data_IF_111361939404
#
_entry.id   IF_111361939404
#
_cell.length_a   1.000
_cell.length_b   1.000
_cell.length_c   1.000
_cell.angle_alpha   90.00
_cell.angle_beta   90.00
_cell.angle_gamma   90.00
#
_symmetry.space_group_name_H-M   'P 1'
#
loop_
_entity.id
_entity.type
_entity.pdbx_description
1 polymer ?
#
# COMPACT_ATOMS: atom_id res chain seq x y z
N UNK A 1 0.66 23.54 2.63
CA UNK A 1 0.29 22.51 4.20
C UNK A 1 0.19 23.86 5.54
N UNK A 2 0.18 24.78 5.38
CA UNK A 2 0.02 25.70 6.74
C UNK A 2 0.57 25.09 7.96
N UNK A 3 1.63 24.83 7.77
CA UNK A 3 2.53 23.82 9.13
C UNK A 3 3.85 24.00 9.00
N UNK A 4 4.55 24.23 9.88
CA UNK A 4 6.02 24.17 9.87
C UNK A 4 6.42 22.58 10.02
N UNK A 5 5.98 21.97 10.24
CA UNK A 5 6.65 20.62 10.38
C UNK A 5 5.76 19.50 9.82
N UNK A 6 6.47 18.33 9.24
CA UNK A 6 5.43 16.81 9.00
C UNK A 6 5.21 15.80 9.79
N UNK A 7 4.42 15.32 10.61
CA UNK A 7 4.09 14.24 11.39
C UNK A 7 4.92 13.40 10.69
N UNK A 8 4.31 12.23 9.25
CA UNK A 8 4.89 11.46 8.66
C UNK A 8 5.79 12.10 7.19
N UNK A 9 6.82 11.96 6.99
CA UNK A 9 7.17 11.92 5.86
C UNK A 9 7.53 10.68 4.89
N UNK A 10 7.02 10.36 3.59
CA UNK A 10 7.39 8.90 3.46
C UNK A 10 7.79 9.28 2.02
N UNK A 11 9.29 8.27 1.73
CA UNK A 11 9.75 8.27 0.79
C UNK A 11 8.57 8.00 -0.47
N UNK A 12 8.24 8.08 -1.74
CA UNK A 12 7.42 7.52 -2.29
C UNK A 12 7.45 6.05 -3.07
N UNK A 13 8.76 5.97 -3.36
CA UNK A 13 9.06 4.48 -4.00
C UNK A 13 10.58 4.59 -3.85
N UNK A 14 10.98 3.70 -4.11
CA UNK A 14 12.76 3.08 -4.25
C UNK A 14 13.62 3.75 -5.12
N UNK A 15 14.20 4.97 -4.98
CA UNK A 15 15.59 5.31 -6.37
C UNK A 15 16.05 3.58 -7.04
N UNK A 16 16.41 2.50 -5.98
CA UNK A 16 16.96 1.94 -6.90
C UNK A 16 15.95 0.96 -7.35
N UNK A 17 16.54 0.36 -8.68
CA UNK A 17 15.99 -0.52 -10.00
C UNK A 17 15.53 -1.86 -9.08
N UNK A 18 13.87 -2.10 -8.74
CA UNK A 18 13.24 -3.05 -8.05
C UNK A 18 11.52 -3.13 -8.40
N UNK A 19 11.60 -3.99 -8.20
CA UNK A 19 10.18 -4.63 -8.08
C UNK A 19 9.09 -3.78 -7.40
N UNK A 20 8.14 -2.63 -7.66
CA UNK A 20 7.41 -1.58 -7.32
C UNK A 20 6.20 -1.78 -8.05
N UNK A 21 4.82 -1.57 -7.74
CA UNK A 21 4.09 -0.96 -9.19
C UNK A 21 3.40 -2.02 -9.54
N UNK A 22 3.50 -3.37 -9.06
CA UNK A 22 3.20 -4.85 -9.24
C UNK A 22 4.01 -5.76 -10.44
N UNK A 23 5.23 -5.16 -10.81
CA UNK A 23 6.41 -5.84 -11.10
C UNK A 23 6.21 -6.94 -10.29
N UNK A 24 6.38 -8.31 -10.67
CA UNK A 24 7.11 -9.40 -10.03
C UNK A 24 8.80 -10.04 -11.10
N UNK A 25 9.32 -11.05 -10.13
CA UNK A 25 10.61 -11.43 -11.08
C UNK A 25 11.54 -9.86 -11.01
N UNK A 26 12.46 -10.50 -9.83
CA UNK A 26 13.76 -9.75 -9.90
C UNK A 26 14.82 -8.97 -10.93
N UNK A 27 14.96 -8.24 -11.85
CA UNK A 27 15.67 -9.21 -13.18
C UNK A 27 16.30 -7.60 -12.97
N UNK A 28 17.35 -7.03 -12.07
CA UNK A 28 17.31 -5.90 -12.38
C UNK A 28 18.82 -5.30 -11.87
N UNK A 29 19.17 -6.51 -11.14
CA UNK A 29 20.69 -6.61 -10.98
C UNK A 29 22.05 -6.49 -11.35
N UNK A 30 22.22 -6.71 -12.75
CA UNK A 30 23.10 -6.73 -13.72
C UNK A 30 23.08 -4.69 -13.79
N UNK A 31 22.59 -3.74 -13.34
CA UNK A 31 22.16 -2.52 -14.32
C UNK A 31 22.18 -1.82 -13.48
N UNK A 32 22.55 -1.79 -12.56
CA UNK A 32 22.66 -0.82 -11.42
C UNK A 32 24.03 -0.06 -10.84
N UNK A 33 24.57 0.80 -10.89
CA UNK A 33 25.70 1.82 -10.27
C UNK A 33 25.23 2.28 -9.41
N UNK A 34 24.57 3.26 -9.47
CA UNK A 34 24.17 5.08 -9.34
C UNK A 34 22.49 4.88 -8.37
N UNK A 35 22.48 4.74 -7.04
CA UNK A 35 21.43 5.23 -6.15
C UNK A 35 21.75 5.37 -4.90
N UNK A 36 21.02 6.21 -4.38
CA UNK A 36 21.81 7.10 -3.20
C UNK A 36 21.51 5.92 -1.99
N UNK A 37 22.65 5.66 -1.40
CA UNK A 37 22.82 4.16 -0.20
C UNK A 37 22.09 4.83 0.80
N UNK A 38 20.77 3.64 1.51
CA UNK A 38 20.29 3.88 2.47
C UNK A 38 21.01 4.73 3.85
N UNK A 39 22.02 4.10 3.95
CA UNK A 39 22.58 5.35 5.10
C UNK A 39 22.82 7.16 4.54
N UNK A 40 22.83 7.13 3.57
CA UNK A 40 22.74 8.83 3.35
C UNK A 40 21.16 9.44 3.39
N UNK A 41 20.36 8.38 2.92
CA UNK A 41 19.01 8.63 3.20
C UNK A 41 18.87 9.12 4.46
N UNK A 42 18.94 8.15 5.47
CA UNK A 42 18.57 8.27 6.90
C UNK A 42 19.26 9.39 7.53
N UNK A 43 20.81 9.21 7.04
CA UNK A 43 21.34 10.83 7.87
C UNK A 43 20.85 12.04 7.30
N UNK A 44 20.10 12.10 5.96
CA UNK A 44 19.30 13.43 5.65
C UNK A 44 18.30 13.17 5.91
N UNK A 45 17.40 12.68 6.34
CA UNK A 45 16.58 12.29 7.35
C UNK A 45 16.53 13.10 8.69
N UNK A 46 17.73 12.18 9.06
CA UNK A 46 17.51 12.57 10.48
C UNK A 46 18.40 14.88 10.91
N UNK A 47 19.25 15.11 10.30
CA UNK A 47 19.05 16.29 9.85
C UNK A 47 17.54 17.15 9.67
N UNK A 48 17.22 16.70 8.84
CA UNK A 48 15.07 17.34 8.95
C UNK A 48 14.49 17.07 9.88
N UNK A 49 14.78 15.76 11.04
CA UNK A 49 14.32 15.47 12.49
C UNK A 49 15.17 16.26 13.31
N UNK A 50 16.25 16.76 13.36
CA UNK A 50 17.05 17.68 14.07
C UNK A 50 16.37 18.84 14.21
N UNK A 51 16.33 18.99 12.76
CA UNK A 51 15.75 20.36 12.59
C UNK A 51 14.69 20.82 12.95
N UNK A 52 13.41 19.61 13.46
CA UNK A 52 11.99 19.56 13.77
C UNK A 52 10.86 19.80 12.44
N UNK A 53 11.83 19.75 11.26
CA UNK A 53 10.74 19.82 9.86
C UNK A 53 9.78 18.56 9.94
N UNK A 54 10.82 17.52 10.47
CA UNK A 54 9.59 16.33 9.87
C UNK A 54 9.95 15.55 11.61
N UNK A 55 8.52 14.71 11.87
CA UNK A 55 8.92 13.66 13.25
C UNK A 55 9.25 12.23 12.50
N UNK A 56 8.56 11.58 11.92
CA UNK A 56 8.44 10.49 11.73
C UNK A 56 9.20 9.93 10.14
N UNK A 57 9.71 8.97 10.10
CA UNK A 57 10.29 8.66 8.43
C UNK A 57 9.11 7.54 7.84
N UNK A 58 8.65 7.39 6.84
CA UNK A 58 8.26 6.19 6.39
C UNK A 58 8.54 5.58 4.88
N UNK A 59 8.45 4.95 4.56
CA UNK A 59 8.62 4.25 3.14
C UNK A 59 6.97 3.94 2.39
N UNK A 60 7.44 4.02 1.23
CA UNK A 60 6.28 3.42 0.32
C UNK A 60 6.32 2.49 -1.18
N UNK A 61 5.91 1.13 -1.45
CA UNK A 61 6.44 0.47 -2.77
C UNK A 61 7.68 -0.19 -2.46
N UNK A 62 8.20 -0.10 -1.40
CA UNK A 62 9.32 -0.81 -0.53
C UNK A 62 9.27 -2.45 -0.58
N UNK A 63 10.65 -2.88 -0.54
CA UNK A 63 10.18 -4.35 -1.06
C UNK A 63 11.21 -4.73 0.93
N UNK A 64 10.88 -6.43 1.33
CA UNK A 64 11.66 -6.88 1.75
C UNK A 64 12.82 -6.25 2.39
N UNK A 65 13.76 -6.38 1.18
CA UNK A 65 15.39 -6.40 1.39
C UNK A 65 15.80 -4.42 1.62
N UNK A 66 14.79 -3.94 0.87
CA UNK A 66 15.17 -2.16 1.37
C UNK A 66 14.61 -1.97 2.81
N UNK A 67 13.32 -2.35 3.30
CA UNK A 67 13.13 -2.13 4.47
C UNK A 67 13.70 -2.68 5.94
N UNK A 68 14.46 -4.36 5.30
CA UNK A 68 15.51 -4.66 6.33
C UNK A 68 16.55 -3.63 6.84
N UNK A 69 16.82 -3.32 5.49
CA UNK A 69 18.54 -2.64 5.25
C UNK A 69 17.96 -0.91 6.33
N UNK A 70 17.10 -0.33 5.58
CA UNK A 70 16.57 0.79 6.30
C UNK A 70 16.52 0.46 8.32
N UNK A 71 15.97 -0.73 9.13
CA UNK A 71 15.81 -1.32 10.01
C UNK A 71 17.31 -1.08 10.35
N UNK A 72 17.76 -2.36 10.11
CA UNK A 72 19.46 -2.49 10.72
C UNK A 72 20.47 -1.34 10.32
N UNK A 73 20.31 -0.12 9.53
CA UNK A 73 20.81 0.78 9.56
C UNK A 73 20.00 1.80 11.07
N UNK A 74 19.29 1.76 11.14
CA UNK A 74 18.71 2.53 11.78
C UNK A 74 19.09 2.32 13.26
N UNK A 75 19.00 0.86 13.75
CA UNK A 75 19.45 0.49 14.85
C UNK A 75 20.93 0.53 15.24
N UNK A 76 22.00 0.28 14.23
CA UNK A 76 23.14 -0.26 14.34
C UNK A 76 24.27 1.42 14.47
N UNK A 77 23.59 1.96 13.76
CA UNK A 77 24.08 3.64 13.97
C UNK A 77 23.38 4.79 14.32
N UNK A 78 22.21 4.37 14.79
CA UNK A 78 21.54 5.75 15.51
C UNK A 78 21.06 6.34 14.87
N UNK A 79 20.06 5.57 13.75
CA UNK A 79 19.47 6.84 12.72
C UNK A 79 17.99 7.17 12.72
N UNK A 80 17.35 7.64 12.17
CA UNK A 80 15.99 7.73 12.76
C UNK A 80 15.15 6.41 11.58
N UNK A 81 14.33 5.96 12.51
CA UNK A 81 13.58 4.87 12.29
C UNK A 81 12.27 5.10 11.38
N UNK A 82 12.78 4.35 10.81
CA UNK A 82 11.31 3.78 9.54
C UNK A 82 10.04 3.29 10.32
N UNK A 83 9.12 4.37 10.28
CA UNK A 83 7.75 3.82 11.11
C UNK A 83 6.77 3.36 10.59
N UNK A 84 6.62 3.51 9.48
CA UNK A 84 5.49 2.75 8.23
C UNK A 84 6.20 2.47 6.82
N UNK A 85 5.30 1.50 6.33
CA UNK A 85 5.68 1.29 4.80
C UNK A 85 3.74 1.40 4.73
N UNK A 86 3.90 1.90 3.33
CA UNK A 86 3.02 2.57 2.09
C UNK A 86 2.97 1.50 0.93
N UNK A 87 2.70 0.69 1.09
CA UNK A 87 2.23 -0.82 -0.01
C UNK A 87 0.83 -1.03 -0.67
N UNK A 88 0.71 -1.19 -1.30
CA UNK A 88 -0.70 -2.39 -1.83
C UNK A 88 -1.00 -3.13 -1.22
N UNK A 89 -2.27 -3.49 -0.65
CA UNK A 89 -2.78 -4.73 -0.07
C UNK A 89 -4.10 -4.73 -0.08
N UNK A 90 -4.56 -6.04 -0.68
CA UNK A 90 -6.19 -6.45 -1.06
C UNK A 90 -6.60 -7.65 -1.25
N UNK A 91 -7.83 -8.28 -1.46
CA UNK A 91 -7.85 -9.63 -1.87
C UNK A 91 -6.92 -9.91 -3.10
N UNK A 92 -6.88 -9.11 -3.98
CA UNK A 92 -6.62 -9.18 -5.45
C UNK A 92 -5.29 -8.99 -5.60
N UNK A 93 -4.07 -8.51 -4.25
CA UNK A 93 -2.62 -8.31 -4.36
C UNK A 93 -2.26 -8.40 -2.53
N UNK A 94 -1.93 -9.70 -2.72
CA UNK A 94 -1.79 -10.20 -1.36
C UNK A 94 -0.04 -10.54 -1.44
N UNK A 95 0.90 -9.43 -2.23
CA UNK A 95 2.26 -9.73 -2.43
C UNK A 95 2.82 -9.63 -0.59
N UNK A 96 2.26 -8.72 0.15
CA UNK A 96 2.76 -7.96 1.25
C UNK A 96 2.83 -9.54 1.99
N UNK A 97 1.92 -10.25 1.87
CA UNK A 97 2.20 -11.74 3.32
C UNK A 97 3.48 -11.98 2.79
N UNK A 98 4.13 -12.00 1.49
CA UNK A 98 5.53 -12.86 0.97
C UNK A 98 6.66 -12.31 1.87
N UNK A 99 6.57 -11.83 2.83
CA UNK A 99 7.82 -11.77 3.84
C UNK A 99 7.84 -10.06 4.42
N UNK A 100 7.28 -9.24 3.70
CA UNK A 100 6.97 -7.74 4.21
C UNK A 100 6.09 -8.01 6.03
N UNK A 101 4.97 -9.07 5.82
CA UNK A 101 4.13 -9.08 6.96
C UNK A 101 4.94 -9.48 8.45
N UNK A 102 6.01 -10.35 8.17
CA UNK A 102 6.50 -10.98 9.05
C UNK A 102 7.56 -9.49 9.67
N UNK A 103 8.22 -9.10 8.83
CA UNK A 103 9.15 -7.66 9.06
C UNK A 103 7.88 -6.99 9.97
N UNK A 104 7.43 -6.44 9.13
CA UNK A 104 6.47 -5.47 9.72
C UNK A 104 5.70 -5.80 11.62
N UNK A 105 5.32 -7.49 11.70
CA UNK A 105 4.74 -7.51 13.03
C UNK A 105 6.77 -7.79 14.02
N UNK A 106 7.50 -8.29 13.24
CA UNK A 106 8.68 -8.30 14.11
C UNK A 106 9.46 -6.96 14.50
N UNK A 107 9.67 -6.48 13.37
CA UNK A 107 10.19 -4.91 13.80
C UNK A 107 9.24 -3.75 13.90
N UNK A 108 8.09 -4.12 14.27
CA UNK A 108 7.12 -3.06 14.38
C UNK A 108 6.90 -2.10 13.57
N UNK A 109 7.44 -2.38 12.27
CA UNK A 109 6.83 -1.02 11.17
C UNK A 109 5.53 -1.64 10.53
N UNK A 110 4.50 -1.03 10.86
CA UNK A 110 2.80 -0.57 10.15
C UNK A 110 2.91 -0.99 8.74
N UNK A 111 1.64 -1.09 7.89
CA UNK A 111 1.46 -1.30 7.10
C UNK A 111 0.32 -0.42 6.64
N UNK A 112 0.89 0.56 5.94
CA UNK A 112 -0.66 2.02 5.42
C UNK A 112 -1.02 0.90 4.08
N UNK A 113 -2.14 0.58 4.04
CA UNK A 113 -2.58 -0.20 2.93
C UNK A 113 -3.36 0.50 1.92
N UNK A 114 -2.48 0.36 0.59
CA UNK A 114 -3.42 1.83 -0.39
C UNK A 114 -3.96 0.90 -1.54
N UNK A 115 -4.59 1.18 -2.19
CA UNK A 115 -5.88 0.64 -3.29
C UNK A 115 -6.77 -1.05 -2.76
N UNK A 116 -7.07 -0.71 -1.51
CA UNK A 116 -8.10 -2.41 -0.87
C UNK A 116 -9.16 -2.09 -1.68
N UNK A 117 -9.77 -1.63 -2.31
CA UNK A 117 -10.67 -2.05 -3.68
C UNK A 117 -10.20 -2.16 -4.79
N UNK A 118 -9.02 -2.38 -5.16
CA UNK A 118 -8.10 -2.44 -6.44
C UNK A 118 -8.69 -1.80 -7.29
N UNK A 119 -8.47 -0.40 -7.30
CA UNK A 119 -8.99 0.46 -8.25
C UNK A 119 -10.56 0.65 -8.09
N UNK A 120 -11.26 -0.53 -7.20
CA UNK A 120 -12.65 -0.73 -7.12
C UNK A 120 -12.91 -1.74 -8.09
N UNK A 121 -12.22 -2.50 -8.73
CA UNK A 121 -12.23 -4.02 -8.89
C UNK A 121 -13.22 -4.43 -8.15
N UNK A 122 -12.76 -4.90 -6.65
CA UNK A 122 -13.37 -5.12 -5.39
C UNK A 122 -15.10 -4.70 -5.12
N UNK A 123 -15.55 -3.65 -5.41
CA UNK A 123 -16.71 -3.38 -5.58
C UNK A 123 -17.99 -4.23 -6.07
N UNK A 124 -17.24 -4.84 -7.29
CA UNK A 124 -18.02 -5.75 -8.51
C UNK A 124 -18.83 -4.91 -9.53
N UNK A 125 -18.59 -3.47 -9.44
CA UNK A 125 -19.20 -2.09 -10.39
C UNK A 125 -18.62 -2.83 -11.45
N UNK A 126 -17.44 -3.82 -11.90
CA UNK A 126 -17.12 -3.42 -13.61
C UNK A 126 -17.22 -4.76 -13.88
N UNK A 127 -18.20 -5.52 -12.83
CA UNK A 127 -18.45 -6.87 -13.76
C UNK A 127 -19.57 -7.07 -14.95
N UNK A 128 -19.08 -8.09 -15.67
CA UNK A 128 -20.28 -8.21 -16.92
C UNK A 128 -19.75 -7.37 -17.72
N UNK A 129 -18.38 -6.92 -17.68
CA UNK A 129 -17.88 -5.71 -18.75
C UNK A 129 -18.71 -4.47 -18.45
N UNK A 130 -18.84 -3.95 -17.38
CA UNK A 130 -19.79 -2.73 -17.19
C UNK A 130 -18.48 -1.61 -16.90
N UNK A 131 -18.51 -0.48 -17.87
CA UNK A 131 -17.70 0.73 -17.29
C UNK A 131 -19.00 1.67 -16.81
N UNK A 132 -19.01 1.99 -15.55
CA UNK A 132 -19.72 3.44 -15.16
C UNK A 132 -19.02 4.03 -15.30
N UNK A 133 -20.02 5.57 -15.69
CA UNK A 133 -19.72 6.57 -16.10
C UNK A 133 -18.79 7.32 -14.99
N UNK A 134 -17.53 7.99 -14.98
CA UNK A 134 -16.83 8.69 -13.58
C UNK A 134 -16.25 8.29 -13.41
N UNK A 135 -16.25 6.48 -13.24
CA UNK A 135 -15.60 5.06 -12.38
C UNK A 135 -13.89 5.23 -12.91
N UNK A 136 -13.02 4.85 -12.05
CA UNK A 136 -11.33 5.27 -12.45
C UNK A 136 -11.53 4.33 -13.71
N UNK A 137 -11.15 2.84 -13.82
CA UNK A 137 -11.18 1.98 -14.72
C UNK A 137 -11.71 2.22 -16.03
N UNK A 138 -13.06 3.14 -16.22
CA UNK A 138 -13.70 3.98 -17.42
C UNK A 138 -13.04 5.16 -17.94
N UNK A 139 -12.50 6.05 -16.75
CA UNK A 139 -11.50 7.45 -17.08
C UNK A 139 -10.39 6.72 -17.58
N UNK A 140 -9.84 5.71 -16.75
CA UNK A 140 -8.18 5.40 -17.56
C UNK A 140 -8.49 4.51 -17.82
N UNK A 141 -8.62 3.83 -19.15
CA UNK A 141 -8.75 2.25 -19.41
C UNK A 141 -6.99 1.73 -19.47
N UNK A 142 -6.34 2.06 -19.52
CA UNK A 142 -4.70 2.02 -19.47
C UNK A 142 -4.23 0.99 -18.00
N UNK A 143 -5.44 1.56 -17.07
CA UNK A 143 -4.63 0.54 -15.67
C UNK A 143 -5.38 -0.88 -15.61
N UNK A 144 -4.45 -1.15 -16.41
CA UNK A 144 -5.01 -2.94 -16.04
C UNK A 144 -4.33 -4.01 -15.47
N UNK A 145 -3.70 -3.36 -13.68
CA UNK A 145 -3.26 -4.27 -13.37
C UNK A 145 -4.07 -5.66 -12.22
N UNK A 146 -5.90 -5.00 -12.55
CA UNK A 146 -6.49 -5.83 -11.63
C UNK A 146 -7.72 -6.14 -12.75
N UNK A 147 -7.57 -5.78 -14.06
CA UNK A 147 -8.71 -6.23 -15.22
C UNK A 147 -8.37 -7.47 -15.78
N UNK A 148 -7.06 -8.39 -15.31
CA UNK A 148 -7.05 -9.55 -16.40
C UNK A 148 -7.98 -10.59 -15.40
N UNK A 149 -8.27 -11.85 -16.35
CA UNK A 149 -9.24 -12.87 -15.98
C UNK A 149 -9.16 -13.35 -14.61
N UNK A 150 -8.10 -13.35 -14.46
CA UNK A 150 -7.62 -14.29 -12.86
C UNK A 150 -8.58 -13.23 -12.19
N UNK A 151 -8.05 -11.87 -11.99
CA UNK A 151 -8.83 -10.95 -11.16
C UNK A 151 -10.23 -10.51 -10.69
N UNK A 152 -10.64 -11.13 -12.94
CA UNK A 152 -12.29 -11.35 -12.75
C UNK A 152 -13.14 -11.91 -11.91
N UNK A 153 -12.37 -13.24 -12.44
CA UNK A 153 -12.92 -14.80 -11.90
C UNK A 153 -12.71 -14.32 -10.40
N UNK A 154 -11.80 -14.28 -9.32
CA UNK A 154 -11.65 -13.92 -8.33
C UNK A 154 -12.76 -12.63 -7.87
N UNK A 155 -12.76 -11.56 -8.30
CA UNK A 155 -13.63 -10.69 -7.99
C UNK A 155 -15.17 -11.48 -7.65
N UNK A 156 -15.55 -11.86 -8.96
CA UNK A 156 -16.71 -12.38 -8.99
C UNK A 156 -17.22 -13.73 -7.52
N UNK A 157 -16.25 -14.13 -7.73
CA UNK A 157 -16.30 -14.94 -6.27
C UNK A 157 -16.24 -14.28 -4.60
N UNK A 158 -15.26 -12.89 -4.89
CA UNK A 158 -15.49 -12.48 -3.34
C UNK A 158 -17.02 -11.34 -3.68
N UNK A 159 -17.57 -11.51 -4.42
CA UNK A 159 -18.88 -10.70 -4.42
C UNK A 159 -20.11 -11.78 -4.17
N UNK A 160 -19.83 -12.95 -5.08
CA UNK A 160 -21.14 -13.79 -4.27
C UNK A 160 -20.72 -14.58 -2.81
N UNK A 161 -19.76 -14.54 -1.63
CA UNK A 161 -19.00 -14.45 -0.46
C UNK A 161 -19.96 -13.21 0.31
N UNK A 162 -20.05 -12.54 -0.39
CA UNK A 162 -20.17 -11.08 0.43
C UNK A 162 -21.75 -11.46 0.38
N UNK A 163 -22.72 -11.46 -0.88
CA UNK A 163 -23.62 -11.66 -0.89
C UNK A 163 -24.34 -12.49 -0.10
N UNK A 164 -23.50 -13.85 0.36
CA UNK A 164 -23.97 -14.84 1.23
C UNK A 164 -24.02 -14.35 2.81
N UNK A 165 -23.23 -13.78 2.59
CA UNK A 165 -22.83 -13.07 4.10
C UNK A 165 -23.66 -11.56 4.71
N UNK A 166 -24.72 -10.98 3.29
CA UNK A 166 -25.63 -10.34 3.67
C UNK A 166 -24.44 -9.04 3.53
N UNK A 167 -23.17 -9.43 3.10
CA UNK A 167 -22.09 -7.48 3.40
C UNK A 167 -22.24 -7.14 1.74
N UNK A 168 -22.12 -6.17 1.60
CA UNK A 168 -21.18 -5.61 0.07
C UNK A 168 -19.99 -5.83 -0.37
N UNK A 169 -19.77 -5.96 -1.66
CA UNK A 169 -17.95 -6.26 -1.74
C UNK A 169 -17.37 -5.49 -1.12
N UNK A 170 -17.83 -3.72 -1.03
CA UNK A 170 -16.72 -3.04 -0.36
C UNK A 170 -16.35 -3.85 0.90
N UNK A 171 -17.78 -3.63 1.81
CA UNK A 171 -17.76 -3.78 3.03
C UNK A 171 -16.70 -5.14 3.16
N UNK A 172 -16.97 -6.26 2.81
CA UNK A 172 -15.92 -7.81 2.43
C UNK A 172 -14.72 -6.76 2.27
N UNK A 173 -14.47 -6.36 1.55
CA UNK A 173 -13.05 -6.27 0.98
C UNK A 173 -12.09 -5.59 2.06
N UNK A 174 -12.95 -4.45 2.23
CA UNK A 174 -12.13 -3.09 3.51
C UNK A 174 -11.70 -4.13 4.93
N UNK A 175 -12.86 -4.96 5.11
CA UNK A 175 -12.92 -5.71 6.26
C UNK A 175 -11.67 -6.93 6.96
N UNK A 176 -11.57 -7.60 5.20
CA UNK A 176 -10.27 -8.17 4.78
C UNK A 176 -9.23 -7.95 5.30
N UNK A 177 -9.18 -6.20 5.23
CA UNK A 177 -7.43 -5.48 4.85
C UNK A 177 -7.42 -5.28 6.37
N UNK A 178 -8.71 -4.47 7.12
CA UNK A 178 -8.91 -4.23 8.45
C UNK A 178 -8.50 -5.25 9.55
N UNK A 179 -8.43 -6.51 9.43
CA UNK A 179 -8.41 -7.90 10.47
C UNK A 179 -7.21 -8.19 10.31
N UNK A 180 -6.14 -7.38 9.49
CA UNK A 180 -4.62 -7.67 9.61
C UNK A 180 -3.79 -7.77 10.37
N UNK A 181 -3.19 -8.23 11.34
CA UNK A 181 -2.38 -7.30 12.47
C UNK A 181 -1.04 -7.02 12.06
N UNK A 182 -0.78 -6.88 10.83
CA UNK A 182 0.51 -6.28 10.31
C UNK A 182 -0.05 -4.84 9.68
N UNK A 183 -1.37 -4.81 9.31
CA UNK A 183 -2.18 -3.33 9.19
C UNK A 183 -2.52 -2.42 10.22
N UNK A 184 -1.98 -1.28 10.13
CA UNK A 184 -2.23 -0.04 11.09
C UNK A 184 -3.48 0.78 10.25
N UNK A 185 -3.02 0.96 9.20
CA UNK A 185 -4.80 2.15 9.15
C UNK A 185 -4.56 1.10 7.52
N UNK A 186 -5.64 0.80 6.63
CA UNK A 186 -6.20 1.24 5.58
C UNK A 186 -6.44 2.60 4.82
N UNK A 187 -5.77 2.84 3.73
CA UNK A 187 -6.22 3.75 3.25
C UNK A 187 -7.12 3.90 2.11
N UNK A 188 -8.67 4.22 2.53
CA UNK A 188 -9.74 4.24 1.72
C UNK A 188 -9.63 5.99 0.31
N UNK A 189 -10.75 5.38 -0.47
CA UNK A 189 -10.91 7.17 -1.15
C UNK A 189 -12.09 6.83 -1.37
N UNK A 190 -12.70 8.25 -1.50
CA UNK A 190 -13.84 8.40 -2.30
C UNK A 190 -14.31 9.72 -2.59
N UNK A 191 -15.69 9.39 -3.87
CA UNK A 191 -15.65 10.44 -4.42
C UNK A 191 -17.17 11.09 -3.97
N UNK A 192 -17.73 10.67 -3.63
CA UNK A 192 -19.13 10.23 -2.94
C UNK A 192 -19.76 9.96 -1.34
N UNK A 193 -20.44 10.69 -0.74
CA UNK A 193 -20.73 10.63 0.34
C UNK A 193 -21.65 8.83 1.06
N UNK A 194 -21.59 8.74 -0.36
CA UNK A 194 -22.49 7.41 -0.09
C UNK A 194 -21.13 6.37 0.21
N UNK A 195 -20.45 6.62 -0.55
CA UNK A 195 -18.99 5.89 -0.74
C UNK A 195 -18.50 6.00 0.86
N UNK A 196 -18.23 6.98 0.75
CA UNK A 196 -17.68 7.32 2.32
C UNK A 196 -18.36 6.49 3.78
N UNK A 197 -19.31 6.78 3.33
CA UNK A 197 -20.11 5.85 4.32
C UNK A 197 -19.97 4.87 4.41
N UNK A 198 -20.03 3.66 3.31
CA UNK A 198 -20.05 2.33 3.23
C UNK A 198 -18.29 2.05 3.17
N UNK A 199 -17.71 2.82 3.16
CA UNK A 199 -16.00 2.65 3.49
C UNK A 199 -15.64 2.54 4.99
N UNK A 200 -16.27 3.52 6.06
CA UNK A 200 -16.41 3.31 7.32
C UNK A 200 -16.94 2.37 8.26
N UNK A 201 -18.25 2.29 7.51
CA UNK A 201 -19.00 1.25 8.04
C UNK A 201 -18.27 -0.17 8.08
N UNK A 202 -17.18 -0.67 7.01
CA UNK A 202 -16.47 -1.84 7.13
C UNK A 202 -15.40 -2.02 8.47
N UNK A 203 -15.26 -1.36 9.55
CA UNK A 203 -14.67 -1.28 10.42
C UNK A 203 -15.06 -1.96 11.38
N UNK A 204 -17.16 -1.75 11.38
CA UNK A 204 -17.81 -2.11 12.38
C UNK A 204 -17.68 -3.53 12.60
#
# INVERSE_FOLDING_TARGET
LQTDYIDLYQLHWPERKTNFFGRLGYKNYKQEKDWTPFEEILETAKKFVDQGKIRYLGLSNETPYGLSNYINLSNYKNLPRVMSVQNPYSLLNRTYEVGMSEISIRDQVGLLAYSPLACGVLTGKYRNSKKPEGARLTIWDDWTRYTNERSINATDQYCKIAENHGLTPTELSLAFVNQQDFVTSNIIGATKMDQLKENIKSAD
#
